data_IF_532279662502
#
_entry.id   IF_532279662502
#
_cell.length_a   1.000
_cell.length_b   1.000
_cell.length_c   1.000
_cell.angle_alpha   90.00
_cell.angle_beta   90.00
_cell.angle_gamma   90.00
#
_symmetry.space_group_name_H-M   'P 1'
#
loop_
_entity.id
_entity.type
_entity.pdbx_description
1 polymer ?
#
# COMPACT_ATOMS: atom_id res chain seq x y z
N UNK A 1 -38.46 -18.20 -27.34
CA UNK A 1 -37.74 -18.76 -27.02
C UNK A 1 -36.39 -18.44 -27.81
N UNK A 2 -35.80 -17.77 -27.61
CA UNK A 2 -34.08 -17.18 -28.04
C UNK A 2 -33.10 -17.12 -27.44
N UNK A 3 -32.14 -18.43 -27.16
CA UNK A 3 -30.96 -18.79 -26.67
C UNK A 3 -29.65 -17.58 -26.31
N UNK A 4 -30.19 -17.48 -25.04
CA UNK A 4 -29.00 -16.12 -24.55
C UNK A 4 -27.59 -16.91 -24.69
N UNK A 5 -26.57 -16.55 -25.25
CA UNK A 5 -25.36 -17.08 -25.43
C UNK A 5 -25.10 -16.30 -24.22
N UNK A 6 -24.00 -17.11 -23.44
CA UNK A 6 -23.31 -16.41 -22.34
C UNK A 6 -22.22 -15.50 -22.93
N UNK A 7 -22.24 -14.59 -22.46
CA UNK A 7 -20.93 -13.03 -22.79
C UNK A 7 -19.94 -14.08 -21.87
N UNK A 8 -18.52 -14.74 -22.72
CA UNK A 8 -17.29 -14.72 -22.37
C UNK A 8 -16.66 -13.56 -21.86
N UNK A 9 -15.95 -13.34 -21.09
CA UNK A 9 -15.68 -12.36 -20.29
C UNK A 9 -14.32 -11.90 -21.05
N UNK A 10 -14.59 -11.07 -21.81
CA UNK A 10 -13.43 -9.96 -22.65
C UNK A 10 -12.37 -9.85 -21.56
N UNK A 11 -11.26 -10.56 -21.25
CA UNK A 11 -10.09 -10.41 -20.91
C UNK A 11 -9.76 -9.35 -20.99
N UNK A 12 -9.91 -7.95 -20.60
CA UNK A 12 -9.05 -6.30 -20.70
C UNK A 12 -7.85 -6.88 -20.55
N UNK A 13 -6.73 -6.71 -21.68
CA UNK A 13 -5.45 -7.13 -21.85
C UNK A 13 -5.13 -5.75 -21.19
N UNK A 14 -3.86 -6.11 -19.59
CA UNK A 14 -3.35 -4.72 -19.25
C UNK A 14 -1.89 -5.07 -20.43
N UNK A 15 -1.77 -4.42 -21.33
CA UNK A 15 -0.80 -4.02 -22.12
C UNK A 15 0.53 -3.20 -21.77
N UNK A 16 0.68 -2.77 -20.92
CA UNK A 16 1.70 -1.73 -20.96
C UNK A 16 2.80 -2.85 -19.71
N UNK A 17 3.00 -4.08 -19.12
CA UNK A 17 3.97 -4.43 -18.54
C UNK A 17 3.91 -6.09 -19.03
N UNK A 18 5.10 -5.90 -19.96
CA UNK A 18 6.07 -7.30 -19.97
C UNK A 18 6.47 -8.17 -18.47
N UNK A 19 5.69 -7.53 -17.69
CA UNK A 19 6.39 -7.95 -16.48
C UNK A 19 5.05 -8.01 -15.50
N UNK A 20 4.02 -9.35 -15.18
CA UNK A 20 3.39 -9.51 -14.89
C UNK A 20 3.31 -9.47 -13.16
N UNK A 21 4.45 -9.01 -12.72
CA UNK A 21 5.03 -9.08 -10.86
C UNK A 21 6.07 -7.84 -10.98
N UNK A 22 5.60 -7.05 -11.90
CA UNK A 22 6.39 -5.82 -11.93
C UNK A 22 6.32 -4.55 -10.52
N UNK A 23 4.68 -4.94 -9.75
CA UNK A 23 4.42 -4.51 -8.37
C UNK A 23 5.22 -5.60 -7.41
N UNK A 24 5.36 -6.60 -7.56
CA UNK A 24 6.19 -7.35 -6.49
C UNK A 24 7.69 -6.49 -6.27
N UNK A 25 8.40 -6.39 -7.47
CA UNK A 25 9.38 -5.81 -7.92
C UNK A 25 10.31 -4.68 -7.73
N UNK A 26 8.69 -3.46 -7.46
CA UNK A 26 8.83 -2.44 -6.97
C UNK A 26 8.84 -2.00 -5.55
N UNK A 27 8.04 -2.81 -5.32
CA UNK A 27 7.54 -3.19 -3.96
C UNK A 27 8.45 -3.76 -2.71
N UNK A 28 9.27 -4.76 -3.46
CA UNK A 28 10.50 -5.62 -2.65
C UNK A 28 11.71 -4.24 -2.35
N UNK A 29 11.61 -3.07 -3.36
CA UNK A 29 12.63 -2.65 -3.07
C UNK A 29 12.10 -1.14 -2.14
N UNK A 30 11.11 -1.04 -1.46
CA UNK A 30 10.19 -0.09 -0.85
C UNK A 30 10.06 -0.35 0.70
N UNK A 31 9.93 0.74 1.81
CA UNK A 31 9.71 0.00 2.92
C UNK A 31 8.88 1.35 3.32
N UNK A 32 8.56 1.53 4.39
CA UNK A 32 7.69 2.64 4.95
C UNK A 32 8.59 3.80 4.55
N UNK A 33 9.43 4.46 4.14
CA UNK A 33 10.96 5.44 3.82
C UNK A 33 9.86 5.92 2.51
N UNK A 34 9.42 4.98 1.65
CA UNK A 34 8.83 5.59 0.05
C UNK A 34 7.18 6.48 0.84
N UNK A 35 6.67 6.48 2.05
CA UNK A 35 5.93 7.53 2.47
C UNK A 35 6.40 8.72 2.18
N UNK A 36 7.43 9.12 2.43
CA UNK A 36 8.11 10.06 3.60
C UNK A 36 7.88 10.65 4.31
N UNK A 37 6.75 11.36 4.88
CA UNK A 37 6.77 12.07 6.16
C UNK A 37 6.04 11.40 6.67
N UNK A 38 4.97 10.84 6.67
CA UNK A 38 4.26 9.66 7.27
C UNK A 38 5.20 8.61 7.72
N UNK A 39 6.28 7.96 6.96
CA UNK A 39 7.24 7.01 6.89
C UNK A 39 8.05 7.47 8.17
N UNK A 40 8.18 8.80 8.08
CA UNK A 40 9.42 9.01 9.60
C UNK A 40 8.64 9.25 10.65
N UNK A 41 7.24 9.85 10.77
CA UNK A 41 6.43 9.79 11.94
C UNK A 41 6.15 8.18 12.21
N UNK A 42 5.99 6.99 11.23
CA UNK A 42 5.90 5.90 12.03
C UNK A 42 7.22 5.45 12.60
N UNK A 43 8.28 5.46 11.58
CA UNK A 43 9.59 4.68 12.55
C UNK A 43 9.76 5.91 14.09
N UNK A 44 9.13 7.15 14.26
CA UNK A 44 8.95 7.99 15.48
C UNK A 44 8.12 7.42 16.62
N UNK A 45 6.90 6.30 16.26
CA UNK A 45 5.95 5.55 16.97
C UNK A 45 6.88 4.79 17.83
N UNK A 46 5.77 4.92 19.16
CA UNK A 46 6.44 3.79 20.32
C UNK A 46 6.13 2.69 19.81
N UNK A 47 5.36 1.96 19.62
CA UNK A 47 5.12 0.67 19.22
C UNK A 47 5.13 0.09 17.47
N UNK A 48 4.74 -1.05 16.83
CA UNK A 48 4.77 -1.16 15.63
C UNK A 48 3.25 -0.71 15.55
N UNK A 49 2.40 -1.25 16.30
CA UNK A 49 0.71 -0.82 16.46
C UNK A 49 0.49 0.59 16.70
N UNK A 50 1.26 1.39 17.36
CA UNK A 50 0.99 2.71 17.23
C UNK A 50 1.63 3.55 15.66
N UNK A 51 2.50 2.82 15.26
CA UNK A 51 2.81 3.43 13.87
C UNK A 51 1.89 3.19 12.86
N UNK A 52 1.11 1.59 12.84
CA UNK A 52 0.43 1.70 12.05
C UNK A 52 -1.17 2.00 11.89
N UNK A 53 -2.00 2.27 13.54
CA UNK A 53 -2.71 3.16 13.75
C UNK A 53 -2.37 4.52 13.51
N UNK A 54 -1.41 5.32 13.85
CA UNK A 54 -1.02 6.62 13.16
C UNK A 54 -1.40 6.58 11.77
N UNK A 55 -0.72 5.27 11.10
CA UNK A 55 -0.62 5.36 9.49
C UNK A 55 -1.88 5.67 9.04
N UNK A 56 -2.63 4.68 9.37
CA UNK A 56 -4.51 4.35 9.09
C UNK A 56 -5.19 5.67 9.24
N UNK A 57 -5.10 6.22 10.40
CA UNK A 57 -5.58 7.48 10.67
C UNK A 57 -5.36 9.31 9.80
N UNK A 58 -4.10 8.51 9.10
CA UNK A 58 -3.65 9.92 8.04
C UNK A 58 -3.79 9.48 7.11
N UNK A 59 -4.41 8.31 6.72
CA UNK A 59 -4.72 7.70 5.10
C UNK A 59 -5.68 8.66 4.60
N UNK A 60 -6.91 8.70 5.09
CA UNK A 60 -8.29 9.28 4.39
C UNK A 60 -7.83 10.38 3.72
N UNK A 61 -7.22 11.12 4.33
CA UNK A 61 -5.87 12.83 4.17
C UNK A 61 -4.76 12.56 2.73
N UNK A 62 -4.51 11.31 2.88
CA UNK A 62 -3.20 11.06 1.83
C UNK A 62 -3.65 10.71 0.69
N UNK A 63 -4.58 10.01 0.85
CA UNK A 63 -5.16 9.26 -0.44
C UNK A 63 -6.44 9.08 -0.65
N UNK A 64 -6.79 9.32 -2.02
CA UNK A 64 -8.49 9.22 -2.58
C UNK A 64 -8.68 8.04 -3.67
N UNK A 65 -7.39 7.42 -3.61
CA UNK A 65 -7.68 6.06 -4.63
C UNK A 65 -7.87 5.06 -3.90
N UNK A 66 -7.85 4.92 -2.71
CA UNK A 66 -6.82 3.58 -1.65
C UNK A 66 -7.40 3.90 -0.13
N UNK A 67 -8.30 3.04 0.40
CA UNK A 67 -8.11 3.21 1.76
C UNK A 67 -6.87 2.00 2.84
N UNK A 68 -6.26 2.08 3.61
CA UNK A 68 -5.79 1.32 4.55
C UNK A 68 -6.50 1.15 5.70
N UNK A 69 -6.49 0.29 6.02
CA UNK A 69 -7.46 -0.24 7.39
C UNK A 69 -6.63 -1.05 8.37
N UNK A 70 -6.85 -0.84 9.69
CA UNK A 70 -6.73 -2.08 10.88
C UNK A 70 -8.01 -3.08 11.10
N UNK A 71 -7.54 -4.28 11.46
CA UNK A 71 -8.87 -5.28 11.61
C UNK A 71 -8.30 -6.28 12.55
N UNK A 72 -8.77 -6.41 13.25
CA UNK A 72 -8.61 -7.48 14.49
C UNK A 72 -8.80 -9.09 13.81
N UNK A 73 -8.22 -10.26 13.81
CA UNK A 73 -8.96 -11.52 13.37
C UNK A 73 -8.19 -12.20 14.51
N UNK A 74 -8.75 -12.84 15.62
CA UNK A 74 -8.80 -13.38 16.92
C UNK A 74 -7.64 -12.81 17.97
N UNK A 75 -6.82 -13.23 17.71
CA UNK A 75 -5.70 -12.02 18.35
C UNK A 75 -4.66 -11.56 17.77
N UNK A 76 -4.66 -11.97 16.19
CA UNK A 76 -3.78 -11.00 15.46
C UNK A 76 -4.45 -9.58 14.66
N UNK A 77 -3.52 -8.94 14.05
CA UNK A 77 -3.83 -7.70 13.14
C UNK A 77 -3.98 -8.00 11.49
N UNK A 78 -4.77 -7.49 11.00
CA UNK A 78 -4.47 -7.14 9.35
C UNK A 78 -3.98 -5.66 9.12
N UNK A 79 -2.91 -5.24 8.92
CA UNK A 79 -2.95 -4.14 7.94
C UNK A 79 -3.77 -4.55 6.91
N UNK A 80 -5.05 -4.05 6.07
CA UNK A 80 -5.64 -4.30 5.11
C UNK A 80 -5.14 -3.27 4.40
N UNK A 81 -5.39 -3.43 2.76
CA UNK A 81 -5.96 -1.98 1.71
C UNK A 81 -6.86 -2.40 0.79
N UNK A 82 -7.67 -1.21 0.87
CA UNK A 82 -8.81 -1.68 -0.38
C UNK A 82 -8.86 -0.40 -1.18
N UNK A 83 -9.16 -0.85 -2.66
CA UNK A 83 -8.87 0.45 -3.69
C UNK A 83 -10.65 0.83 -4.08
N UNK A 84 -10.71 1.91 -4.17
CA UNK A 84 -12.07 2.25 -4.28
C UNK A 84 -12.33 2.35 -5.89
N UNK A 85 -11.62 1.59 -6.82
CA UNK A 85 -12.29 0.91 -8.00
C UNK A 85 -13.13 0.08 -8.24
N UNK A 86 -13.07 -0.44 -9.46
CA UNK A 86 -13.62 -1.99 -9.51
C UNK A 86 -12.99 -3.19 -9.25
N UNK A 87 -13.88 -4.24 -8.62
CA UNK A 87 -12.66 -5.77 -8.39
C UNK A 87 -12.25 -6.28 -9.72
N UNK A 88 -10.63 -6.29 -9.50
CA UNK A 88 -9.65 -6.82 -10.64
C UNK A 88 -8.87 -5.64 -10.95
N UNK A 89 -9.15 -4.19 -10.76
CA UNK A 89 -8.39 -2.80 -11.26
C UNK A 89 -7.14 -3.39 -10.28
N UNK A 90 -5.54 -3.41 -10.73
CA UNK A 90 -4.63 -3.56 -10.18
C UNK A 90 -3.79 -4.57 -9.30
N UNK A 91 -3.71 -5.80 -9.85
CA UNK A 91 -2.70 -6.74 -9.37
C UNK A 91 -1.56 -6.28 -9.43
N UNK A 92 -0.86 -5.16 -10.03
CA UNK A 92 0.26 -5.06 -9.68
C UNK A 92 0.06 -3.78 -8.27
N UNK A 93 -1.15 -3.15 -8.25
CA UNK A 93 -0.79 -2.16 -7.25
C UNK A 93 -1.34 -2.75 -5.75
N UNK A 94 -1.82 -4.13 -6.30
CA UNK A 94 -1.76 -4.93 -5.04
C UNK A 94 -0.56 -5.78 -4.46
N UNK A 95 0.31 -6.31 -5.61
CA UNK A 95 1.29 -6.79 -5.84
C UNK A 95 2.21 -6.30 -4.86
N UNK A 96 2.60 -4.49 -4.78
CA UNK A 96 3.33 -3.08 -4.47
C UNK A 96 2.97 -3.43 -3.14
N UNK A 97 1.60 -2.92 -2.63
CA UNK A 97 1.29 -2.82 -1.55
C UNK A 97 1.45 -3.70 -0.45
N UNK A 98 1.10 -5.16 -0.70
CA UNK A 98 1.97 -6.28 -0.04
C UNK A 98 3.39 -6.75 0.18
N UNK A 99 4.14 -6.21 -1.03
CA UNK A 99 5.46 -5.93 -1.01
C UNK A 99 6.29 -5.29 0.23
N UNK A 100 5.99 -3.73 -0.14
CA UNK A 100 6.06 -2.88 0.88
C UNK A 100 5.38 -2.74 2.28
N UNK A 101 3.97 -3.30 2.62
CA UNK A 101 3.87 -4.04 3.97
C UNK A 101 4.45 -4.59 4.58
N UNK A 102 4.79 -5.88 3.73
CA UNK A 102 5.84 -6.49 4.51
C UNK A 102 7.29 -6.21 5.15
N UNK A 103 7.60 -5.55 3.92
CA UNK A 103 9.21 -4.74 4.11
C UNK A 103 8.95 -3.41 5.42
N UNK A 104 7.36 -2.89 5.48
CA UNK A 104 7.11 -1.69 6.84
C UNK A 104 7.67 -2.80 7.94
N UNK A 105 6.47 -3.81 8.19
CA UNK A 105 6.81 -4.79 9.46
C UNK A 105 8.03 -4.33 9.67
N UNK A 106 9.15 -5.22 8.70
CA UNK A 106 10.19 -5.76 8.88
C UNK A 106 11.20 -4.34 9.49
N UNK A 107 11.15 -3.60 8.23
CA UNK A 107 12.24 -2.06 8.47
C UNK A 107 11.40 -1.42 9.75
N UNK A 108 10.30 -1.27 10.55
CA UNK A 108 10.47 -0.41 11.39
C UNK A 108 10.73 -1.21 12.41
N UNK A 109 10.40 -2.73 12.36
CA UNK A 109 11.08 -3.40 13.58
C UNK A 109 12.21 -3.63 13.94
N UNK A 110 13.18 -3.06 12.94
CA UNK A 110 14.81 -3.32 12.82
C UNK A 110 15.02 -5.04 12.77
N UNK A 111 13.88 -6.03 11.64
CA UNK A 111 14.15 -6.92 11.44
C UNK A 111 13.77 -7.96 12.53
N UNK A 112 13.28 -7.55 13.55
CA UNK A 112 12.98 -8.49 15.01
C UNK A 112 11.41 -9.21 14.86
N UNK A 113 10.74 -8.65 13.56
CA UNK A 113 9.49 -8.93 13.92
C UNK A 113 9.60 -9.36 11.59
N UNK A 114 8.60 -10.27 11.43
CA UNK A 114 8.10 -10.86 10.10
C UNK A 114 6.54 -11.32 10.13
N UNK A 115 5.68 -10.30 9.07
CA UNK A 115 4.53 -10.68 8.92
C UNK A 115 4.28 -12.31 8.94
N UNK A 116 2.93 -12.86 9.84
CA UNK A 116 3.11 -13.82 9.64
C UNK A 116 2.37 -14.54 8.72
N UNK A 117 1.35 -13.76 7.71
CA UNK A 117 0.98 -14.43 5.73
C UNK A 117 0.47 -13.27 5.66
N UNK A 118 -0.04 -13.02 4.66
CA UNK A 118 -0.18 -12.27 3.67
C UNK A 118 -1.45 -12.34 2.57
N UNK A 119 -3.05 -12.38 3.40
CA UNK A 119 -3.90 -13.13 2.39
C UNK A 119 -4.30 -11.28 1.08
N UNK A 120 -4.26 -11.95 0.03
CA UNK A 120 -4.53 -11.19 -1.26
C UNK A 120 -5.63 -11.68 -1.98
N UNK A 121 -6.37 -10.47 -2.44
CA UNK A 121 -7.85 -10.47 -2.91
C UNK A 121 -7.52 -10.79 -4.57
N UNK A 122 -6.04 -10.94 -4.99
CA UNK A 122 -6.14 -11.63 -6.36
C UNK A 122 -5.79 -12.75 -6.37
N UNK A 123 -6.08 -13.16 -7.53
CA UNK A 123 -6.04 -14.86 -8.04
C UNK A 123 -4.76 -15.05 -8.18
N UNK A 124 -4.39 -16.30 -7.71
CA UNK A 124 -3.00 -16.91 -7.78
C UNK A 124 -2.24 -17.03 -8.97
N UNK A 125 -1.19 -16.81 -9.44
CA UNK A 125 -0.58 -16.38 -10.63
C UNK A 125 -0.20 -17.96 -10.91
N UNK A 126 0.31 -18.22 -11.92
CA UNK A 126 1.27 -19.40 -12.71
C UNK A 126 2.54 -19.38 -12.08
N UNK A 127 2.76 -18.48 -11.81
CA UNK A 127 4.61 -18.17 -10.89
C UNK A 127 4.19 -17.86 -9.71
N UNK A 128 4.55 -18.76 -8.71
CA UNK A 128 4.98 -18.07 -7.05
C UNK A 128 5.96 -17.86 -7.03
N UNK A 129 6.74 -18.07 -7.43
CA UNK A 129 7.79 -17.71 -7.21
C UNK A 129 8.89 -16.33 -6.53
N UNK A 130 8.74 -14.84 -7.41
CA UNK A 130 8.47 -14.11 -7.32
C UNK A 130 7.37 -13.83 -5.97
N UNK A 131 6.68 -14.25 -5.34
CA UNK A 131 6.11 -13.50 -4.37
C UNK A 131 6.44 -14.47 -3.03
N UNK A 132 7.33 -15.61 -3.07
CA UNK A 132 7.99 -16.34 -2.38
C UNK A 132 9.42 -15.50 -1.78
N UNK A 133 9.81 -15.28 -3.16
CA UNK A 133 11.24 -14.22 -3.32
C UNK A 133 11.22 -12.59 -2.40
N UNK A 134 9.85 -12.21 -2.93
CA UNK A 134 9.62 -10.47 -2.36
C UNK A 134 9.41 -10.53 -1.26
N UNK A 135 8.14 -11.51 -0.73
CA UNK A 135 7.16 -11.39 0.20
C UNK A 135 7.97 -11.83 1.60
N UNK A 136 8.90 -13.26 1.15
CA UNK A 136 9.80 -14.12 2.52
C UNK A 136 8.71 -14.53 3.37
N UNK A 137 7.47 -14.68 3.31
CA UNK A 137 6.06 -14.89 3.79
C UNK A 137 5.08 -15.38 3.05
N UNK A 138 3.74 -16.72 3.71
CA UNK A 138 3.54 -17.40 3.28
C UNK A 138 1.90 -16.27 2.32
N UNK A 139 1.70 -16.55 1.11
CA UNK A 139 0.86 -15.74 0.86
C UNK A 139 -0.49 -16.27 0.64
N UNK A 140 -1.48 -16.39 0.88
CA UNK A 140 -3.15 -16.72 1.00
C UNK A 140 -3.99 -15.89 -0.45
N UNK A 141 -4.20 -16.82 -1.51
CA UNK A 141 -4.34 -16.17 -2.93
C UNK A 141 -5.68 -16.09 -2.63
N UNK A 142 -6.31 -15.51 -3.43
CA UNK A 142 -8.26 -15.38 -3.64
C UNK A 142 -8.79 -15.62 -2.59
N UNK A 143 -8.06 -14.32 -1.56
CA UNK A 143 -8.85 -13.87 -0.96
C UNK A 143 -10.03 -12.85 -0.84
N UNK A 144 -10.70 -12.71 0.43
CA UNK A 144 -11.52 -11.36 0.38
C UNK A 144 -10.78 -10.02 0.56
N UNK A 145 -9.86 -10.31 0.73
CA UNK A 145 -8.59 -8.71 1.41
C UNK A 145 -7.44 -9.15 0.77
N UNK A 146 -6.84 -7.93 0.45
CA UNK A 146 -5.52 -7.92 0.47
C UNK A 146 -4.91 -7.43 1.44
N UNK A 147 -4.14 -7.99 2.66
CA UNK A 147 -3.57 -7.55 3.84
C UNK A 147 -2.37 -8.03 4.36
N UNK A 148 -1.37 -7.65 4.77
CA UNK A 148 -0.48 -7.84 5.65
C UNK A 148 -0.94 -8.50 7.64
N UNK A 149 -0.68 -9.98 7.61
CA UNK A 149 -1.34 -10.52 9.22
C UNK A 149 -0.07 -10.21 10.07
N UNK A 150 -0.28 -9.61 10.79
CA UNK A 150 0.52 -9.26 11.91
C UNK A 150 0.44 -9.57 13.37
N UNK A 151 1.30 -10.84 14.18
CA UNK A 151 1.16 -10.76 15.45
C UNK A 151 0.27 -10.18 16.29
N UNK A 152 -0.31 -10.43 17.40
CA UNK A 152 -0.19 -9.25 18.60
C UNK A 152 0.97 -9.11 19.33
N UNK A 153 2.40 -10.03 19.39
CA UNK A 153 3.24 -9.83 20.40
C UNK A 153 4.03 -8.54 19.38
N UNK A 154 4.19 -8.70 18.35
CA UNK A 154 4.94 -7.64 16.95
C UNK A 154 4.32 -6.49 17.37
N UNK A 155 2.88 -6.52 16.81
CA UNK A 155 2.39 -5.32 17.14
C UNK A 155 2.27 -4.39 18.34
N UNK A 156 2.86 -5.10 19.73
CA UNK A 156 3.28 -4.52 20.59
C UNK A 156 4.87 -4.24 20.71
N UNK A 157 5.39 -4.55 19.73
CA UNK A 157 7.11 -4.44 19.82
C UNK A 157 7.51 -2.81 20.11
N UNK A 158 8.02 -2.42 20.84
CA UNK A 158 9.22 -1.08 21.01
C UNK A 158 9.71 -0.90 19.58
N UNK A 159 9.39 0.66 18.80
CA UNK A 159 10.02 0.31 17.54
C UNK A 159 11.62 0.93 18.14
N UNK A 160 12.31 0.91 17.50
CA UNK A 160 14.10 1.13 18.00
C UNK A 160 14.10 3.26 17.68
N UNK A 161 12.92 3.28 17.72
CA UNK A 161 13.22 5.30 17.33
C UNK A 161 13.36 5.15 15.75
N UNK A 162 13.72 6.45 15.45
CA UNK A 162 14.44 6.99 14.10
C UNK A 162 15.15 7.09 13.70
N UNK A 163 15.97 6.18 13.03
CA UNK A 163 17.47 6.08 12.40
C UNK A 163 17.64 7.69 12.17
N UNK A 164 18.60 8.19 12.81
CA UNK A 164 19.13 9.46 12.42
C UNK A 164 19.92 9.36 11.46
N UNK A 165 19.52 10.00 10.38
CA UNK A 165 20.62 10.27 9.36
C UNK A 165 21.48 11.32 9.20
N UNK A 166 22.14 11.46 9.75
CA UNK A 166 23.32 12.40 9.60
C UNK A 166 23.71 13.27 8.54
N UNK A 167 22.78 14.60 8.43
CA UNK A 167 22.43 14.91 6.76
C UNK A 167 21.48 15.51 6.10
N UNK A 168 20.09 14.98 6.90
CA UNK A 168 19.11 15.81 6.70
C UNK A 168 18.39 16.87 7.35
N UNK A 169 18.74 17.81 7.30
CA UNK A 169 18.25 18.93 8.06
C UNK A 169 16.85 19.23 8.04
N UNK A 170 15.83 17.92 8.31
CA UNK A 170 14.19 18.80 8.80
C UNK A 170 14.06 19.43 10.19
N UNK A 171 14.15 20.63 9.98
CA UNK A 171 14.20 21.51 11.15
C UNK A 171 12.39 21.20 11.52
N UNK A 172 12.14 20.77 12.96
CA UNK A 172 10.73 20.44 13.58
C UNK A 172 9.98 21.78 13.53
N UNK A 173 8.58 21.73 12.23
CA UNK A 173 8.13 22.97 12.06
C UNK A 173 7.67 23.34 13.69
N UNK A 174 7.94 24.49 14.46
CA UNK A 174 7.56 25.40 15.17
C UNK A 174 6.08 25.44 14.46
N UNK A 175 5.34 25.44 15.01
CA UNK A 175 3.94 26.01 15.16
C UNK A 175 3.84 27.71 14.77
N UNK A 176 3.85 27.85 13.11
CA UNK A 176 3.26 29.41 12.96
C UNK A 176 2.32 29.60 11.74
N UNK A 177 1.57 30.47 12.28
CA UNK A 177 0.27 30.60 11.15
C UNK A 177 1.26 31.83 10.39
N UNK A 178 0.09 31.53 9.61
CA UNK A 178 0.41 32.55 7.96
C UNK A 178 1.62 33.06 6.97
N UNK A 179 1.24 32.69 6.06
CA UNK A 179 1.27 33.83 4.62
C UNK A 179 2.31 33.12 3.66
N UNK A 180 2.40 32.86 2.62
CA UNK A 180 2.84 33.08 1.59
C UNK A 180 3.69 31.67 0.88
N UNK A 181 3.18 31.09 -0.23
CA UNK A 181 3.67 30.85 -1.32
C UNK A 181 5.29 30.44 -1.61
N UNK A 182 5.83 28.91 -1.15
CA UNK A 182 7.10 28.50 -1.99
C UNK A 182 6.58 27.03 -2.84
N UNK A 183 7.04 26.72 -3.62
CA UNK A 183 7.34 25.82 -5.15
C UNK A 183 8.19 25.19 -5.13
N UNK A 184 8.26 24.20 -4.19
CA UNK A 184 8.99 22.89 -4.34
C UNK A 184 8.44 21.34 -4.77
N UNK A 185 8.81 21.58 -6.03
CA UNK A 185 8.35 20.33 -6.76
C UNK A 185 9.49 19.12 -6.89
N UNK A 186 9.55 18.54 -6.05
CA UNK A 186 10.39 17.62 -5.59
C UNK A 186 9.38 16.70 -5.12
N UNK A 187 9.55 15.25 -6.65
CA UNK A 187 9.59 13.51 -6.46
C UNK A 187 8.26 12.66 -5.60
N UNK A 188 7.36 13.70 -5.00
CA UNK A 188 6.05 13.40 -3.82
C UNK A 188 5.28 12.50 -5.18
N UNK A 189 5.12 13.57 -6.18
CA UNK A 189 3.85 13.51 -7.02
C UNK A 189 3.59 12.66 -8.13
N UNK A 190 4.52 11.61 -8.29
CA UNK A 190 4.82 10.72 -9.58
C UNK A 190 4.54 9.50 -9.39
N UNK A 191 4.15 9.01 -7.59
CA UNK A 191 3.42 8.14 -7.18
C UNK A 191 1.64 8.40 -7.58
N UNK A 192 1.14 9.52 -7.45
CA UNK A 192 -0.08 10.22 -7.03
C UNK A 192 -0.39 10.60 -8.82
N UNK A 193 0.05 10.77 -9.55
CA UNK A 193 -0.15 11.32 -10.99
C UNK A 193 -0.74 10.65 -12.20
N UNK A 194 -0.29 8.84 -11.79
CA UNK A 194 0.02 8.05 -13.11
C UNK A 194 -1.90 7.42 -13.07
N UNK A 195 -2.63 7.35 -11.84
CA UNK A 195 -3.39 6.52 -11.92
C UNK A 195 -4.49 7.39 -11.83
N UNK A 196 -4.70 8.27 -12.76
CA UNK A 196 -5.92 9.26 -13.20
C UNK A 196 -6.61 8.59 -14.54
N UNK A 197 -7.77 8.07 -14.26
CA UNK A 197 -8.20 8.32 -16.10
C UNK A 197 -8.67 9.21 -16.61
N UNK A 198 -8.66 9.48 -17.98
CA UNK A 198 -8.97 10.95 -18.40
C UNK A 198 -10.46 10.81 -18.16
N UNK A 199 -10.53 12.01 -17.82
CA UNK A 199 -12.05 12.11 -17.87
C UNK A 199 -12.76 12.69 -19.29
N UNK A 200 -13.20 11.52 -19.74
CA UNK A 200 -14.38 11.46 -20.46
C UNK A 200 -16.19 12.24 -20.32
N UNK A 201 -15.72 13.50 -21.19
CA UNK A 201 -16.52 14.63 -21.38
C UNK A 201 -17.57 14.10 -21.68
N UNK A 202 -18.66 14.22 -20.78
CA UNK A 202 -20.12 13.57 -20.54
C UNK A 202 -20.91 15.08 -21.03
N UNK A 203 -20.64 15.62 -22.43
CA UNK A 203 -21.64 16.50 -22.93
C UNK A 203 -23.05 16.15 -22.56
N UNK A 204 -23.69 16.56 -21.79
CA UNK A 204 -25.36 16.98 -21.46
C UNK A 204 -25.56 17.50 -22.98
N UNK A 205 -26.67 16.64 -23.71
CA UNK A 205 -27.17 17.26 -24.56
C UNK A 205 -28.89 17.17 -24.12
N UNK A 206 -28.90 18.79 -23.54
CA UNK A 206 -30.33 18.94 -23.49
C UNK A 206 -30.66 18.83 -25.04
N UNK A 207 -32.22 18.36 -24.67
CA UNK A 207 -33.41 18.48 -25.63
C UNK A 207 -34.27 17.78 -25.07
#
# INVERSE_FOLDING_TARGET
>A
MSLSRPLRPRRAVGHLARCPHLGLLVGARNDHRALGPIGEMMASAPTLGDAFRDYVGLQISYSRGAMVYLQNIGDDTLLGYGLYAFPGAGRQINDLVLAIGCNMVRSLTGGRADPLSTPASVGQPINIAPYRSALKTTTLFDQEHTAVEVSARDMALPLPGPIRRDGCNFAPASRRRCGATSRTTGIVGAFQFSMMPPASLFTARRK
#
